data_IF_948279160238
#
_entry.id   IF_948279160238
#
_cell.length_a   1.000
_cell.length_b   1.000
_cell.length_c   1.000
_cell.angle_alpha   90.00
_cell.angle_beta   90.00
_cell.angle_gamma   90.00
#
_symmetry.space_group_name_H-M   'P 1'
#
loop_
_entity.id
_entity.type
_entity.pdbx_description
1 polymer ?
#
# COMPACT_ATOMS: atom_id res chain seq x y z
N UNK A 1 20.62 -30.77 -30.94
CA UNK A 1 21.14 -30.15 -29.94
C UNK A 1 22.28 -29.31 -30.32
N UNK A 2 21.72 -27.71 -30.16
CA UNK A 2 22.66 -26.56 -30.75
C UNK A 2 23.98 -26.78 -30.25
N UNK A 3 24.79 -26.44 -31.01
CA UNK A 3 26.77 -27.06 -30.28
C UNK A 3 27.21 -25.21 -29.51
N UNK A 4 27.95 -26.22 -28.37
CA UNK A 4 28.70 -24.66 -27.83
C UNK A 4 27.72 -24.47 -27.06
N UNK A 5 26.53 -24.58 -26.54
CA UNK A 5 25.52 -23.97 -25.54
C UNK A 5 26.08 -23.77 -24.45
N UNK A 6 26.59 -22.50 -24.00
CA UNK A 6 26.71 -22.56 -22.60
C UNK A 6 25.91 -23.09 -21.24
N UNK A 7 26.31 -23.83 -20.47
CA UNK A 7 25.90 -24.44 -19.45
C UNK A 7 24.72 -23.71 -18.29
N UNK A 8 24.75 -22.63 -18.43
CA UNK A 8 23.94 -21.62 -17.91
C UNK A 8 22.64 -20.90 -18.84
N UNK A 9 22.66 -21.52 -20.10
CA UNK A 9 21.47 -21.03 -21.07
C UNK A 9 20.80 -22.97 -21.17
N UNK A 10 19.32 -21.85 -21.52
CA UNK A 10 18.74 -23.13 -21.34
C UNK A 10 18.27 -23.29 -22.80
N UNK A 11 16.44 -23.80 -23.09
CA UNK A 11 16.61 -23.91 -24.62
C UNK A 11 16.14 -22.97 -25.46
N UNK A 12 16.18 -21.93 -24.52
CA UNK A 12 16.12 -20.05 -25.51
C UNK A 12 17.16 -19.91 -26.00
N UNK A 13 18.43 -20.71 -25.74
CA UNK A 13 19.42 -20.28 -26.77
C UNK A 13 19.66 -20.86 -28.08
N UNK A 14 19.32 -20.45 -29.04
CA UNK A 14 19.43 -20.76 -30.66
C UNK A 14 21.07 -20.62 -30.91
N UNK A 15 22.42 -20.46 -31.01
CA UNK A 15 23.73 -20.32 -31.13
C UNK A 15 23.42 -19.04 -31.50
N UNK A 16 24.37 -19.20 -32.83
CA UNK A 16 24.61 -17.69 -33.72
C UNK A 16 23.41 -18.10 -34.92
N UNK A 17 23.13 -17.50 -34.98
CA UNK A 17 21.64 -17.17 -35.40
C UNK A 17 21.39 -15.38 -36.42
N UNK A 18 21.17 -14.79 -37.20
CA UNK A 18 21.30 -13.83 -38.16
C UNK A 18 20.14 -12.82 -37.50
N UNK A 19 19.90 -11.48 -37.48
CA UNK A 19 19.33 -11.03 -37.18
C UNK A 19 17.85 -11.18 -37.42
N UNK A 20 18.05 -11.19 -38.75
CA UNK A 20 16.26 -11.77 -39.58
C UNK A 20 15.77 -12.89 -39.46
N UNK A 21 16.78 -13.96 -38.96
CA UNK A 21 16.46 -15.38 -38.85
C UNK A 21 15.50 -15.10 -37.71
N UNK A 22 16.49 -14.33 -36.56
CA UNK A 22 15.52 -14.14 -35.01
C UNK A 22 14.26 -13.60 -35.47
N UNK A 23 14.21 -12.17 -36.10
CA UNK A 23 12.99 -11.86 -36.35
C UNK A 23 12.03 -12.32 -36.64
N UNK A 24 12.35 -13.71 -37.59
CA UNK A 24 11.22 -14.81 -38.05
C UNK A 24 10.82 -15.62 -37.19
N UNK A 25 11.81 -15.52 -35.92
CA UNK A 25 11.46 -17.03 -34.82
C UNK A 25 10.75 -16.30 -33.81
N UNK A 26 10.62 -14.86 -33.91
CA UNK A 26 10.06 -14.05 -32.77
C UNK A 26 8.72 -13.06 -33.33
N UNK A 27 8.40 -13.70 -34.55
CA UNK A 27 7.32 -12.97 -35.55
C UNK A 27 5.64 -13.73 -34.35
N UNK A 28 4.87 -12.86 -34.79
CA UNK A 28 3.56 -13.52 -33.76
C UNK A 28 3.23 -12.56 -32.65
N UNK A 29 3.70 -13.25 -31.41
CA UNK A 29 3.51 -13.04 -30.15
C UNK A 29 4.14 -12.11 -29.35
N UNK A 30 3.88 -10.97 -28.90
CA UNK A 30 4.58 -10.78 -28.06
C UNK A 30 4.67 -10.89 -26.88
N UNK A 31 6.28 -10.22 -26.16
CA UNK A 31 6.86 -10.82 -25.22
C UNK A 31 7.74 -11.98 -25.58
N UNK A 32 7.51 -12.91 -26.81
CA UNK A 32 8.28 -13.75 -26.72
C UNK A 32 9.86 -12.87 -27.36
N UNK A 33 10.61 -14.60 -26.53
CA UNK A 33 12.13 -14.17 -26.48
C UNK A 33 13.75 -15.42 -26.83
N UNK A 34 14.38 -15.33 -27.25
CA UNK A 34 15.19 -16.28 -27.21
C UNK A 34 17.05 -14.95 -27.30
N UNK A 35 17.57 -16.09 -27.08
CA UNK A 35 19.14 -15.81 -26.78
C UNK A 35 20.10 -16.13 -27.76
N UNK A 36 20.51 -15.81 -28.62
CA UNK A 36 21.64 -16.17 -29.62
C UNK A 36 23.40 -15.41 -29.65
N UNK A 37 23.79 -15.59 -30.05
CA UNK A 37 25.32 -15.65 -30.54
C UNK A 37 25.89 -14.38 -30.77
N UNK A 38 26.20 -13.49 -30.76
CA UNK A 38 26.42 -12.42 -31.98
C UNK A 38 27.84 -13.26 -32.68
N UNK A 39 27.13 -12.41 -34.07
CA UNK A 39 28.15 -13.32 -35.47
C UNK A 39 29.28 -12.04 -34.87
N UNK A 40 29.59 -10.62 -34.82
CA UNK A 40 30.32 -10.33 -34.58
C UNK A 40 31.45 -10.25 -33.54
N UNK A 41 31.17 -10.83 -32.61
CA UNK A 41 31.81 -11.19 -31.23
C UNK A 41 31.46 -12.74 -30.88
N UNK A 42 32.21 -13.36 -30.94
CA UNK A 42 32.20 -14.94 -30.75
C UNK A 42 32.16 -14.61 -29.37
N UNK A 43 31.06 -15.70 -28.41
CA UNK A 43 31.90 -15.59 -27.12
C UNK A 43 30.27 -14.36 -26.24
N UNK A 44 30.28 -13.48 -26.95
CA UNK A 44 29.16 -12.66 -26.42
C UNK A 44 27.65 -13.17 -26.98
N UNK A 45 26.82 -12.69 -26.11
CA UNK A 45 25.56 -13.17 -26.06
C UNK A 45 24.47 -12.28 -25.88
N UNK A 46 23.58 -12.14 -26.84
CA UNK A 46 21.92 -11.06 -26.95
C UNK A 46 20.86 -11.87 -26.80
N UNK A 47 20.16 -11.37 -25.67
CA UNK A 47 18.46 -11.64 -25.82
C UNK A 47 18.42 -11.01 -26.92
N UNK A 48 17.48 -11.15 -27.52
CA UNK A 48 16.20 -10.64 -28.54
C UNK A 48 14.63 -10.63 -27.82
N UNK A 49 14.26 -9.78 -27.57
CA UNK A 49 13.08 -9.40 -26.93
C UNK A 49 11.58 -9.02 -28.05
N UNK A 50 10.85 -9.79 -28.40
CA UNK A 50 9.51 -8.84 -28.98
C UNK A 50 9.11 -8.07 -28.05
N UNK A 51 8.69 -6.67 -28.62
CA UNK A 51 7.64 -5.53 -28.12
C UNK A 51 7.30 -4.60 -28.88
N UNK A 52 5.93 -4.39 -28.52
CA UNK A 52 5.87 -2.66 -29.68
C UNK A 52 5.76 -3.42 -30.94
N UNK A 53 5.30 -4.79 -31.25
CA UNK A 53 6.03 -5.07 -32.85
C UNK A 53 7.49 -4.99 -33.86
N UNK A 54 8.07 -4.59 -32.30
CA UNK A 54 9.57 -4.73 -32.97
C UNK A 54 9.95 -5.60 -32.16
N UNK A 55 11.53 -6.07 -32.48
CA UNK A 55 12.32 -7.00 -31.32
C UNK A 55 13.58 -6.19 -31.23
N UNK A 56 13.68 -5.95 -29.84
CA UNK A 56 14.64 -5.43 -29.10
C UNK A 56 15.62 -6.01 -28.65
N UNK A 57 16.90 -5.83 -28.87
CA UNK A 57 18.27 -6.45 -29.00
C UNK A 57 19.10 -5.92 -27.41
N UNK A 58 19.31 -6.76 -26.43
CA UNK A 58 19.61 -6.16 -25.62
C UNK A 58 21.46 -7.44 -25.17
N UNK A 59 22.37 -6.83 -24.96
CA UNK A 59 23.57 -7.32 -24.64
C UNK A 59 23.46 -7.94 -23.46
N UNK A 60 23.91 -9.61 -23.13
CA UNK A 60 23.40 -10.10 -22.06
C UNK A 60 24.94 -10.37 -21.19
N UNK A 61 24.98 -10.27 -19.83
CA UNK A 61 26.45 -10.65 -19.30
C UNK A 61 25.93 -11.59 -18.37
N UNK A 62 27.19 -12.58 -17.64
CA UNK A 62 26.98 -13.59 -16.87
C UNK A 62 28.15 -13.35 -15.82
N UNK A 63 27.72 -13.26 -14.39
CA UNK A 63 28.97 -13.10 -13.61
C UNK A 63 28.44 -14.15 -12.29
N UNK A 64 27.64 -15.43 -12.53
CA UNK A 64 26.86 -15.95 -11.63
C UNK A 64 25.29 -15.81 -11.57
N UNK A 65 24.81 -15.06 -11.72
CA UNK A 65 23.49 -14.19 -12.28
C UNK A 65 23.92 -14.02 -13.50
N UNK A 66 22.65 -13.60 -14.26
CA UNK A 66 22.31 -12.92 -15.44
C UNK A 66 21.63 -11.51 -15.40
N UNK A 67 22.35 -10.69 -16.37
CA UNK A 67 22.14 -9.50 -16.11
C UNK A 67 22.19 -8.37 -17.54
N UNK A 68 21.63 -7.44 -18.02
CA UNK A 68 21.51 -6.68 -18.71
C UNK A 68 21.97 -4.85 -18.63
N UNK A 69 21.71 -5.09 -17.05
CA UNK A 69 22.21 -3.29 -17.15
C UNK A 69 22.33 -3.85 -15.42
N UNK A 70 21.95 -2.65 -14.28
CA UNK A 70 22.66 -2.87 -12.94
C UNK A 70 21.73 -4.11 -11.94
N UNK A 71 20.77 -4.25 -12.48
CA UNK A 71 19.91 -6.01 -11.91
C UNK A 71 20.34 -7.08 -12.13
N UNK A 72 20.62 -7.51 -11.38
CA UNK A 72 21.03 -9.19 -10.88
C UNK A 72 20.38 -9.91 -10.99
N UNK A 73 19.54 -11.17 -11.49
CA UNK A 73 18.91 -12.60 -11.99
C UNK A 73 19.56 -13.42 -11.82
N UNK A 74 18.67 -14.46 -11.23
CA UNK A 74 18.95 -16.01 -10.98
C UNK A 74 18.49 -16.63 -12.20
N UNK A 75 17.30 -16.14 -12.95
CA UNK A 75 16.99 -17.05 -14.01
C UNK A 75 16.94 -16.04 -15.17
N UNK A 76 17.23 -16.30 -16.42
CA UNK A 76 16.74 -15.32 -17.73
C UNK A 76 15.26 -14.90 -17.80
N UNK A 77 14.28 -15.94 -16.89
CA UNK A 77 13.06 -15.61 -17.23
C UNK A 77 12.60 -14.60 -16.20
N UNK A 78 13.17 -14.60 -14.91
CA UNK A 78 12.97 -13.36 -14.33
C UNK A 78 13.65 -11.93 -15.01
N UNK A 79 14.57 -11.89 -15.54
CA UNK A 79 15.37 -11.01 -16.42
C UNK A 79 14.14 -10.69 -17.21
N UNK A 80 13.68 -11.18 -18.35
CA UNK A 80 12.37 -11.26 -19.12
C UNK A 80 11.85 -10.50 -18.59
N UNK A 81 11.03 -10.98 -17.87
CA UNK A 81 9.43 -10.57 -16.80
C UNK A 81 9.84 -8.75 -16.41
N UNK A 82 10.86 -8.63 -15.76
CA UNK A 82 11.33 -7.62 -14.89
C UNK A 82 11.32 -6.44 -16.36
N UNK A 83 12.49 -7.09 -16.92
CA UNK A 83 12.50 -6.08 -19.00
C UNK A 83 10.93 -5.84 -19.71
N UNK A 84 10.51 -6.37 -19.57
CA UNK A 84 9.02 -6.71 -20.16
C UNK A 84 8.22 -5.85 -19.42
N UNK A 85 8.37 -5.55 -18.15
CA UNK A 85 7.20 -4.64 -17.08
C UNK A 85 7.74 -3.43 -17.07
N UNK A 86 9.24 -3.37 -17.03
CA UNK A 86 9.77 -1.81 -17.05
C UNK A 86 9.76 -1.59 -18.65
N UNK A 87 9.52 -2.24 -19.46
CA UNK A 87 9.35 -1.59 -21.47
C UNK A 87 7.66 -1.26 -21.33
N UNK A 88 7.06 -2.18 -20.59
CA UNK A 88 5.49 -1.28 -20.64
C UNK A 88 5.41 -0.24 -20.14
N UNK A 89 5.48 -0.09 -18.73
CA UNK A 89 5.75 1.12 -17.96
C UNK A 89 5.70 2.41 -18.48
N UNK A 90 7.50 2.18 -18.62
CA UNK A 90 8.23 3.11 -19.41
C UNK A 90 7.31 4.07 -20.80
N UNK A 91 6.96 3.02 -21.66
CA UNK A 91 6.57 3.20 -22.69
C UNK A 91 5.09 4.09 -22.89
N UNK A 92 4.08 3.00 -22.09
CA UNK A 92 2.88 3.90 -21.80
C UNK A 92 2.31 5.11 -20.91
N UNK A 93 3.99 5.18 -19.93
CA UNK A 93 3.74 6.15 -18.57
C UNK A 93 4.51 7.01 -18.72
N UNK A 94 5.35 7.21 -19.60
CA UNK A 94 6.91 8.45 -19.76
C UNK A 94 6.27 9.05 -19.20
N UNK A 95 5.18 10.10 -19.89
CA UNK A 95 5.51 11.46 -19.46
C UNK A 95 4.77 11.38 -17.66
N UNK A 96 4.10 10.50 -17.29
CA UNK A 96 3.60 10.99 -16.00
C UNK A 96 4.51 10.03 -15.32
N UNK A 97 5.46 9.18 -15.21
CA UNK A 97 6.34 9.00 -14.37
C UNK A 97 7.99 10.34 -14.54
N UNK A 98 7.70 10.98 -15.72
CA UNK A 98 8.68 12.42 -15.23
C UNK A 98 7.96 12.97 -14.20
N UNK A 99 6.50 13.58 -14.42
CA UNK A 99 5.70 14.19 -13.47
C UNK A 99 5.34 13.97 -12.14
N UNK A 100 5.76 12.80 -11.89
CA UNK A 100 5.19 11.74 -10.39
C UNK A 100 5.64 12.87 -9.25
N UNK A 101 7.03 13.29 -9.26
CA UNK A 101 7.52 14.10 -8.75
C UNK A 101 7.44 15.47 -8.07
N UNK A 102 6.01 16.44 -9.08
CA UNK A 102 6.24 17.97 -8.99
C UNK A 102 4.94 17.73 -7.72
N UNK A 103 4.32 17.04 -7.01
CA UNK A 103 3.22 17.14 -6.31
C UNK A 103 3.60 16.34 -5.33
N UNK A 104 4.16 16.23 -4.40
CA UNK A 104 4.94 14.66 -3.38
C UNK A 104 3.68 14.87 -2.12
N UNK A 105 3.93 13.27 -2.10
CA UNK A 105 2.72 13.33 -0.82
C UNK A 105 3.69 13.52 0.87
N UNK A 106 4.94 13.39 0.77
CA UNK A 106 5.64 13.09 1.78
C UNK A 106 5.84 14.42 2.99
N UNK A 107 5.49 15.81 2.24
CA UNK A 107 5.29 16.70 3.16
C UNK A 107 4.16 16.44 4.08
N UNK A 108 2.91 15.82 3.67
CA UNK A 108 1.96 15.46 4.18
C UNK A 108 1.30 14.28 4.86
N UNK A 109 2.19 13.30 4.66
CA UNK A 109 1.68 11.83 5.01
C UNK A 109 2.79 11.34 5.38
N UNK A 110 2.47 11.05 7.17
CA UNK A 110 3.34 9.73 7.25
C UNK A 110 3.19 10.21 9.22
N UNK A 111 4.58 9.54 9.84
CA UNK A 111 5.16 9.88 10.81
C UNK A 111 5.25 11.25 11.24
N UNK A 112 6.26 11.44 9.96
CA UNK A 112 7.08 12.47 10.70
C UNK A 112 6.39 13.73 10.78
N UNK A 113 5.21 13.77 10.35
CA UNK A 113 4.14 15.44 10.19
C UNK A 113 3.34 15.53 11.75
N UNK A 114 2.81 14.14 11.79
CA UNK A 114 2.35 13.66 13.09
C UNK A 114 3.13 13.87 14.36
N UNK A 115 4.21 13.11 14.24
CA UNK A 115 5.44 13.51 15.34
C UNK A 115 6.04 14.94 15.58
N UNK A 116 5.66 15.59 14.67
CA UNK A 116 6.16 17.04 14.88
C UNK A 116 5.54 17.82 15.19
N UNK A 117 4.46 17.82 15.46
CA UNK A 117 2.98 18.03 16.15
C UNK A 117 3.41 18.07 17.40
N UNK A 118 3.67 17.13 18.30
CA UNK A 118 3.67 16.66 19.65
C UNK A 118 5.08 16.98 20.12
N UNK A 119 5.30 18.48 20.36
CA UNK A 119 6.40 19.01 20.99
C UNK A 119 7.24 17.80 21.69
N UNK A 120 8.92 17.81 21.40
CA UNK A 120 9.49 17.08 22.41
C UNK A 120 9.44 17.46 23.73
N UNK A 121 8.81 17.91 24.49
CA UNK A 121 8.93 18.22 26.00
C UNK A 121 7.30 17.54 26.66
N UNK A 122 7.63 16.14 26.57
CA UNK A 122 6.97 15.69 27.40
C UNK A 122 6.90 13.84 27.63
N UNK A 123 7.23 13.18 26.20
CA UNK A 123 7.46 11.37 26.16
C UNK A 123 8.68 11.29 26.83
N UNK A 124 8.61 11.50 28.43
CA UNK A 124 9.55 10.67 28.97
C UNK A 124 9.16 8.85 28.54
N UNK A 125 10.35 8.09 28.30
CA UNK A 125 10.65 6.44 28.36
C UNK A 125 8.71 6.01 28.95
N UNK A 126 8.44 5.19 28.32
CA UNK A 126 7.45 3.87 28.94
C UNK A 126 8.80 3.31 29.65
N UNK A 127 8.36 3.22 31.20
CA UNK A 127 8.86 2.63 31.59
C UNK A 127 8.06 1.42 32.43
N UNK A 128 8.40 -0.07 31.73
CA UNK A 128 8.19 -1.22 32.71
C UNK A 128 8.93 -1.02 34.31
N UNK A 129 8.28 -0.48 35.39
CA UNK A 129 8.51 -1.50 36.75
C UNK A 129 7.49 -0.96 37.77
N UNK A 130 6.69 -1.97 38.74
CA UNK A 130 6.90 -2.37 39.82
C UNK A 130 6.79 -0.94 40.93
N UNK A 131 5.70 -0.25 41.21
CA UNK A 131 5.63 0.16 42.19
C UNK A 131 5.94 0.10 44.16
N UNK A 132 6.89 0.87 44.45
CA UNK A 132 6.49 0.77 45.51
C UNK A 132 6.83 2.58 46.20
N UNK A 133 6.41 3.09 47.55
CA UNK A 133 5.40 4.31 48.34
C UNK A 133 6.02 5.37 48.20
N UNK A 134 4.60 5.95 48.36
CA UNK A 134 4.77 7.68 48.44
C UNK A 134 5.38 7.92 49.80
N UNK A 135 5.91 9.02 49.87
CA UNK A 135 5.81 9.97 51.01
C UNK A 135 5.54 11.30 50.85
N UNK A 136 4.48 12.10 52.15
CA UNK A 136 3.36 13.43 52.12
C UNK A 136 4.51 14.58 52.37
N UNK A 137 4.37 15.00 51.65
CA UNK A 137 4.52 16.37 52.56
C UNK A 137 3.57 17.54 52.24
N UNK A 138 3.54 18.38 53.34
CA UNK A 138 2.00 19.00 53.74
C UNK A 138 2.03 20.41 53.46
N UNK A 139 0.96 21.00 53.56
CA UNK A 139 0.54 22.50 53.09
C UNK A 139 1.39 23.42 54.04
N UNK A 140 0.99 24.90 53.32
CA UNK A 140 0.65 25.78 53.81
C UNK A 140 0.50 27.01 53.00
N UNK A 141 -0.40 27.85 52.58
CA UNK A 141 -0.93 29.25 52.50
C UNK A 141 0.38 30.61 52.36
N UNK A 142 -0.06 31.57 51.44
CA UNK A 142 -0.58 32.69 51.48
C UNK A 142 0.46 33.70 50.47
N UNK A 143 -0.67 35.12 49.86
CA UNK A 143 -0.13 36.25 49.32
C UNK A 143 0.42 36.76 48.32
N UNK A 144 -0.32 37.83 47.55
CA UNK A 144 -1.37 38.42 47.07
C UNK A 144 -1.57 39.04 45.58
N UNK A 145 -2.49 39.43 45.39
CA UNK A 145 -3.11 39.17 44.24
C UNK A 145 -2.53 41.07 43.37
N UNK A 146 -1.69 41.26 43.24
CA UNK A 146 -1.52 42.89 42.06
C UNK A 146 0.23 42.77 41.28
N UNK A 147 -0.17 41.67 40.66
CA UNK A 147 1.48 41.62 39.51
C UNK A 147 1.07 40.41 38.48
N UNK A 148 -0.35 40.17 38.51
CA UNK A 148 -0.83 39.07 37.01
C UNK A 148 -0.96 40.19 35.94
N UNK A 149 -1.04 41.60 35.75
CA UNK A 149 -1.01 42.24 34.51
C UNK A 149 0.23 42.47 33.69
N UNK A 150 1.21 42.46 34.53
CA UNK A 150 2.75 42.64 33.31
C UNK A 150 3.48 41.42 32.62
N UNK A 151 2.88 40.54 33.61
CA UNK A 151 3.94 38.89 32.48
C UNK A 151 2.92 38.59 31.38
N UNK A 152 1.88 39.03 31.75
CA UNK A 152 1.15 38.48 30.26
C UNK A 152 1.11 38.96 28.96
N UNK A 153 1.72 40.88 28.79
CA UNK A 153 2.28 41.49 27.67
C UNK A 153 3.64 41.11 27.70
N UNK A 154 4.46 40.41 28.47
CA UNK A 154 6.01 40.25 28.00
C UNK A 154 6.02 38.30 27.17
N UNK A 155 4.94 37.74 28.11
CA UNK A 155 4.95 36.56 27.10
C UNK A 155 4.54 36.53 25.75
N UNK A 156 3.26 37.46 25.54
CA UNK A 156 2.96 37.92 24.02
C UNK A 156 4.26 38.55 23.02
N UNK A 157 5.35 38.78 23.49
CA UNK A 157 6.43 39.42 22.87
C UNK A 157 7.74 38.85 22.50
N UNK A 158 7.72 37.38 22.94
CA UNK A 158 8.33 35.94 22.64
C UNK A 158 7.98 35.47 21.54
N UNK A 159 7.24 35.92 21.04
CA UNK A 159 6.82 35.09 19.92
C UNK A 159 8.14 35.41 18.62
N UNK A 160 8.81 34.38 17.78
CA UNK A 160 9.23 34.79 16.46
C UNK A 160 10.99 35.01 16.81
N UNK A 161 11.59 33.55 17.82
CA UNK A 161 13.20 34.06 18.26
C UNK A 161 13.85 32.67 18.55
N UNK A 162 13.52 32.03 18.70
CA UNK A 162 14.15 30.63 19.12
C UNK A 162 14.18 29.42 18.34
N UNK A 163 15.34 29.69 17.62
CA UNK A 163 16.23 28.86 16.54
C UNK A 163 15.81 27.59 17.60
N UNK A 164 15.13 26.53 16.91
CA UNK A 164 14.70 25.16 16.68
C UNK A 164 15.79 25.12 15.78
N UNK A 165 17.26 24.34 16.38
CA UNK A 165 18.17 23.78 15.83
C UNK A 165 17.31 22.54 14.44
N UNK A 166 17.06 23.39 13.48
CA UNK A 166 16.74 22.19 12.36
C UNK A 166 17.34 20.94 12.45
N UNK A 167 16.80 19.87 12.93
CA UNK A 167 16.90 18.45 12.77
C UNK A 167 17.44 18.24 11.12
N UNK A 168 18.75 17.70 11.22
CA UNK A 168 19.11 18.19 9.63
C UNK A 168 20.01 16.63 9.51
N UNK A 169 19.59 15.69 9.01
CA UNK A 169 19.98 14.58 8.84
C UNK A 169 19.71 13.84 7.61
N UNK A 170 20.48 13.16 6.62
CA UNK A 170 20.76 12.81 5.10
C UNK A 170 20.08 11.37 5.79
N UNK A 171 19.51 10.64 4.74
CA UNK A 171 18.84 9.37 4.38
C UNK A 171 20.18 8.42 4.15
N UNK A 172 19.81 7.37 4.37
CA UNK A 172 20.96 6.23 4.30
C UNK A 172 20.56 5.21 2.93
N UNK A 173 19.81 5.40 1.85
CA UNK A 173 19.43 4.73 0.84
C UNK A 173 20.10 3.47 0.38
N UNK A 174 19.62 2.82 0.40
CA UNK A 174 20.08 1.23 -0.19
C UNK A 174 19.16 0.79 -1.25
N UNK A 175 19.18 0.30 -2.17
CA UNK A 175 18.75 -0.49 -3.55
C UNK A 175 18.06 -1.55 -2.50
N UNK A 176 16.55 -2.00 -3.05
CA UNK A 176 16.21 -3.04 -1.69
C UNK A 176 15.14 -3.30 -3.05
N UNK A 177 14.77 -4.97 -2.63
CA UNK A 177 14.01 -5.86 -3.22
C UNK A 177 12.70 -5.66 -2.26
N UNK A 178 11.50 -5.37 -2.88
CA UNK A 178 10.32 -5.71 -2.08
C UNK A 178 9.50 -6.76 -2.45
N UNK A 179 8.91 -7.30 -1.06
CA UNK A 179 8.32 -8.76 -0.71
C UNK A 179 7.20 -8.36 -0.87
N UNK A 180 6.15 -8.41 -1.93
CA UNK A 180 5.07 -8.06 -2.58
C UNK A 180 4.88 -6.34 -3.08
N UNK A 181 3.55 -5.93 -3.47
CA UNK A 181 3.34 -4.67 -4.23
C UNK A 181 3.82 -3.60 -2.89
N UNK A 182 4.55 -2.81 -3.24
CA UNK A 182 4.57 -1.77 -2.39
C UNK A 182 4.55 -0.16 -2.91
N UNK A 183 4.61 0.78 -2.32
CA UNK A 183 4.02 2.29 -2.84
C UNK A 183 5.35 3.69 -3.18
N UNK A 184 5.86 3.88 -2.95
CA UNK A 184 6.51 5.16 -2.29
C UNK A 184 6.08 5.79 -1.56
N UNK A 185 6.89 6.42 -1.00
CA UNK A 185 6.90 7.50 0.28
C UNK A 185 6.78 8.32 -0.02
N UNK A 186 7.00 8.73 -0.52
CA UNK A 186 7.14 9.92 -1.23
C UNK A 186 6.40 10.94 -2.23
N UNK A 187 6.16 9.87 -3.59
CA UNK A 187 5.28 10.60 -4.76
C UNK A 187 3.60 9.75 -4.29
N UNK A 188 3.76 8.53 -3.72
CA UNK A 188 2.36 7.68 -3.18
C UNK A 188 2.47 6.51 -4.38
N UNK A 189 3.15 6.64 -5.71
CA UNK A 189 3.14 5.98 -7.14
C UNK A 189 3.31 4.58 -6.66
N UNK A 190 3.10 3.91 -7.28
CA UNK A 190 3.59 2.12 -7.00
C UNK A 190 4.71 2.00 -7.66
N UNK A 191 5.70 1.09 -6.56
CA UNK A 191 7.06 0.63 -7.19
C UNK A 191 7.18 -0.69 -8.24
N UNK A 192 7.44 -0.12 -9.40
CA UNK A 192 7.22 -1.55 -10.46
C UNK A 192 8.35 -2.66 -10.74
N UNK A 193 8.30 -3.12 -10.83
CA UNK A 193 9.69 -4.44 -11.40
C UNK A 193 9.58 -5.56 -10.32
N UNK A 194 9.96 -6.69 -10.59
CA UNK A 194 10.50 -7.75 -9.95
C UNK A 194 11.39 -7.97 -8.85
N UNK A 195 12.64 -7.21 -9.18
CA UNK A 195 13.41 -7.19 -8.24
C UNK A 195 14.39 -5.36 -8.26
N UNK A 196 14.45 -5.24 -7.12
CA UNK A 196 15.39 -3.70 -7.08
C UNK A 196 14.47 -2.68 -7.19
N UNK A 197 13.03 -2.68 -6.89
CA UNK A 197 11.76 -2.10 -7.34
C UNK A 197 12.09 -0.12 -7.19
N UNK A 198 12.92 -0.19 -5.46
CA UNK A 198 13.45 1.04 -5.50
C UNK A 198 14.51 0.97 -3.99
N UNK A 199 14.18 2.00 -3.32
CA UNK A 199 15.17 2.06 -2.64
C UNK A 199 14.98 2.07 -1.19
N UNK A 200 15.62 1.85 0.07
CA UNK A 200 15.05 2.21 1.12
C UNK A 200 15.96 2.53 2.12
N UNK A 201 15.87 3.50 3.59
CA UNK A 201 16.86 3.73 3.91
C UNK A 201 17.20 2.97 5.15
N UNK A 202 18.27 3.03 5.56
CA UNK A 202 18.96 1.86 6.68
C UNK A 202 18.54 2.19 7.70
N UNK A 203 18.69 3.44 7.68
CA UNK A 203 18.39 4.36 9.05
C UNK A 203 16.92 4.15 9.33
N UNK A 204 15.93 5.13 9.04
CA UNK A 204 14.59 4.79 9.19
C UNK A 204 13.62 4.12 8.62
N UNK A 205 13.95 3.49 7.55
CA UNK A 205 13.40 2.61 6.87
C UNK A 205 12.53 2.93 6.14
N UNK A 206 12.23 4.02 5.37
CA UNK A 206 11.85 5.09 4.66
C UNK A 206 11.63 3.86 3.10
N UNK A 207 10.99 3.83 2.67
CA UNK A 207 11.14 3.49 1.31
C UNK A 207 10.54 4.24 -0.15
N UNK A 208 11.18 4.37 -0.92
CA UNK A 208 11.06 5.62 -2.65
C UNK A 208 11.93 5.03 -3.59
N UNK A 209 10.98 5.46 -4.42
CA UNK A 209 11.64 5.45 -5.84
C UNK A 209 13.10 5.79 -5.55
N UNK A 210 14.00 4.73 -6.60
CA UNK A 210 15.74 5.64 -7.00
C UNK A 210 15.66 6.88 -7.49
N UNK A 211 14.74 8.13 -8.03
CA UNK A 211 14.41 8.65 -8.70
C UNK A 211 13.96 10.06 -7.62
N UNK A 212 13.01 9.70 -6.51
CA UNK A 212 12.74 10.51 -5.26
C UNK A 212 13.45 10.55 -4.36
N UNK A 213 14.19 9.48 -4.32
CA UNK A 213 15.29 9.57 -3.04
C UNK A 213 16.35 11.07 -3.08
N UNK A 214 16.68 11.39 -4.29
CA UNK A 214 17.21 12.46 -4.84
C UNK A 214 16.21 14.18 -4.32
N UNK A 215 15.06 13.77 -4.08
CA UNK A 215 13.93 14.89 -3.74
C UNK A 215 14.09 15.14 -2.52
N UNK A 216 13.91 13.92 -1.86
CA UNK A 216 13.67 13.64 -0.31
C UNK A 216 14.50 14.42 0.54
N UNK A 217 13.97 15.08 1.72
CA UNK A 217 14.35 16.11 2.37
C UNK A 217 15.26 15.51 3.00
N UNK A 218 16.31 16.07 3.82
CA UNK A 218 17.51 15.79 5.40
C UNK A 218 16.74 15.61 6.16
N UNK A 219 15.36 14.68 6.41
CA UNK A 219 14.80 14.88 8.03
C UNK A 219 14.94 13.76 8.39
N UNK A 220 15.98 12.58 8.38
CA UNK A 220 15.78 11.01 8.70
C UNK A 220 15.90 10.85 10.31
N UNK A 221 14.72 10.09 10.26
CA UNK A 221 14.63 10.01 11.76
C UNK A 221 14.67 8.46 12.05
N UNK A 222 15.81 7.83 12.51
CA UNK A 222 16.21 6.52 12.78
C UNK A 222 15.18 5.49 13.47
N UNK A 223 14.84 6.33 14.77
CA UNK A 223 13.39 6.25 15.40
C UNK A 223 12.38 5.03 14.74
N UNK A 224 11.77 5.88 13.95
CA UNK A 224 11.14 5.13 12.89
C UNK A 224 11.12 4.24 12.64
N UNK A 225 12.66 3.62 12.31
CA UNK A 225 12.62 2.44 11.87
C UNK A 225 11.90 0.87 12.49
N UNK A 226 11.57 1.23 13.69
CA UNK A 226 10.86 0.24 14.80
C UNK A 226 9.39 -0.04 14.71
N UNK A 227 9.33 1.06 14.18
CA UNK A 227 7.70 1.67 13.87
C UNK A 227 7.31 0.77 13.00
N UNK A 228 6.61 -0.38 12.91
CA UNK A 228 6.03 -1.31 11.82
C UNK A 228 4.67 -0.70 11.84
N UNK A 229 4.50 -0.41 10.46
CA UNK A 229 3.62 0.57 9.97
C UNK A 229 2.25 -0.84 9.62
N UNK A 230 1.43 -0.45 9.70
CA UNK A 230 0.07 -1.34 9.77
C UNK A 230 -0.64 -0.53 8.60
N UNK A 231 -0.98 0.33 8.10
CA UNK A 231 -1.69 1.45 7.79
C UNK A 231 -1.15 1.42 6.44
N UNK A 232 -1.83 1.81 5.65
CA UNK A 232 -0.97 1.91 4.06
C UNK A 232 -0.31 0.63 3.45
N UNK A 233 -0.64 -0.48 4.24
CA UNK A 233 0.22 -2.04 3.59
C UNK A 233 -0.83 -2.78 2.52
N UNK A 234 -0.61 -2.97 1.92
CA UNK A 234 -1.39 -4.06 0.66
C UNK A 234 -1.52 -4.90 1.88
N UNK A 235 -3.21 -5.33 1.34
CA UNK A 235 -4.19 -6.19 2.70
C UNK A 235 -3.13 -7.97 2.66
N UNK A 236 -2.68 -8.36 1.53
CA UNK A 236 -2.45 -9.65 0.95
C UNK A 236 -1.31 -9.70 1.63
N UNK A 237 0.13 -9.03 1.60
CA UNK A 237 1.10 -8.35 1.68
C UNK A 237 1.34 -8.73 4.05
N UNK A 238 0.39 -7.62 4.42
CA UNK A 238 0.16 -7.65 5.94
C UNK A 238 -0.16 -9.11 6.41
N UNK A 239 -1.34 -9.64 6.10
CA UNK A 239 -1.79 -10.76 6.03
C UNK A 239 -0.80 -11.66 6.18
N UNK A 240 -0.10 -11.65 5.00
CA UNK A 240 1.27 -13.09 5.42
C UNK A 240 1.96 -12.56 6.18
N UNK A 241 2.87 -11.60 6.00
CA UNK A 241 3.78 -11.21 6.76
C UNK A 241 3.67 -11.55 8.65
N UNK A 242 2.51 -11.08 8.68
CA UNK A 242 1.62 -11.72 10.12
C UNK A 242 1.07 -13.25 10.31
N UNK A 243 1.42 -14.19 9.53
CA UNK A 243 0.61 -15.40 9.41
C UNK A 243 -0.75 -15.47 10.09
N UNK A 244 -1.20 -14.42 9.43
CA UNK A 244 -2.95 -14.44 10.07
C UNK A 244 -4.04 -14.94 8.81
N UNK A 245 -5.14 -14.61 9.34
CA UNK A 245 -6.27 -15.01 8.01
C UNK A 245 -6.52 -13.63 7.62
N UNK A 246 -6.73 -12.16 8.55
CA UNK A 246 -7.23 -10.95 8.38
C UNK A 246 -6.32 -9.88 9.50
N UNK A 247 -6.27 -8.69 8.96
CA UNK A 247 -5.78 -7.88 9.28
C UNK A 247 -6.09 -7.51 10.96
N UNK A 248 -5.17 -7.49 11.87
CA UNK A 248 -5.43 -6.97 13.45
C UNK A 248 -5.93 -6.15 13.61
N UNK A 249 -5.93 -5.04 13.00
CA UNK A 249 -6.71 -3.68 13.17
C UNK A 249 -8.32 -3.82 13.01
N UNK A 250 -8.61 -4.76 11.64
CA UNK A 250 -10.09 -5.20 11.61
C UNK A 250 -10.50 -5.93 13.02
N UNK A 251 -9.95 -6.72 13.00
CA UNK A 251 -10.20 -7.77 14.13
C UNK A 251 -10.42 -6.88 15.45
N UNK A 252 -9.23 -6.53 16.31
CA UNK A 252 -9.20 -5.03 17.13
C UNK A 252 -10.68 -3.79 17.00
N UNK A 253 -10.63 -3.49 16.01
CA UNK A 253 -11.71 -1.99 15.83
C UNK A 253 -13.37 -3.02 15.75
N UNK A 254 -12.91 -4.23 15.35
CA UNK A 254 -14.77 -4.89 15.09
C UNK A 254 -14.91 -5.21 16.58
N UNK A 255 -13.91 -6.01 17.04
CA UNK A 255 -14.41 -7.07 18.60
C UNK A 255 -14.67 -5.74 19.52
N UNK A 256 -13.95 -4.37 19.41
CA UNK A 256 -14.06 -3.08 20.44
C UNK A 256 -15.47 -2.61 19.99
N UNK A 257 -16.04 -2.35 18.95
CA UNK A 257 -17.23 -2.20 18.17
C UNK A 257 -18.84 -3.32 19.07
N UNK A 258 -18.47 -4.19 18.75
CA UNK A 258 -19.32 -4.97 19.24
C UNK A 258 -19.41 -5.46 20.86
N UNK A 259 -18.36 -4.94 21.79
CA UNK A 259 -18.18 -5.57 23.08
C UNK A 259 -18.37 -3.78 23.52
N UNK A 260 -19.09 -2.60 23.32
CA UNK A 260 -19.30 -1.65 23.58
C UNK A 260 -20.87 -1.58 23.71
N UNK A 261 -21.27 -2.54 22.70
CA UNK A 261 -22.46 -2.75 22.62
C UNK A 261 -23.08 -4.36 23.33
N UNK A 262 -22.14 -4.87 24.13
CA UNK A 262 -22.70 -6.37 25.08
C UNK A 262 -21.33 -6.38 26.06
N UNK A 263 -21.33 -6.02 27.12
CA UNK A 263 -20.60 -5.91 28.58
C UNK A 263 -19.44 -7.13 28.27
N UNK A 264 -18.14 -6.17 28.23
CA UNK A 264 -16.70 -6.27 28.32
C UNK A 264 -15.65 -5.90 27.36
N UNK A 265 -15.41 -4.73 26.87
CA UNK A 265 -13.92 -4.68 26.11
C UNK A 265 -13.07 -4.60 27.10
N UNK A 266 -11.95 -5.28 26.85
CA UNK A 266 -10.75 -5.55 27.34
C UNK A 266 -9.59 -4.57 26.94
N UNK A 267 -9.83 -3.58 25.95
CA UNK A 267 -8.90 -2.75 25.30
C UNK A 267 -9.16 -0.93 25.60
N UNK A 268 -9.54 -0.77 26.94
CA UNK A 268 -9.63 0.72 27.21
C UNK A 268 -11.24 1.22 26.63
N UNK A 269 -11.97 0.95 27.27
CA UNK A 269 -13.00 2.05 27.08
C UNK A 269 -12.56 3.29 27.93
N UNK A 270 -11.68 3.15 28.82
CA UNK A 270 -10.92 4.15 29.40
C UNK A 270 -10.00 5.74 28.91
N UNK A 271 -9.33 4.95 27.25
CA UNK A 271 -8.19 5.54 26.79
C UNK A 271 -9.26 6.75 25.60
N UNK A 272 -10.56 6.50 24.74
CA UNK A 272 -11.35 6.36 24.04
C UNK A 272 -12.17 6.21 24.43
N UNK A 273 -13.34 7.17 24.68
CA UNK A 273 -15.10 7.32 25.22
C UNK A 273 -15.64 7.34 23.86
N UNK A 274 -15.42 8.09 22.84
CA UNK A 274 -16.11 7.59 21.63
C UNK A 274 -15.84 6.91 21.09
N UNK A 275 -16.80 5.79 20.53
CA UNK A 275 -16.62 4.66 20.09
C UNK A 275 -16.35 4.78 18.15
N UNK A 276 -16.90 6.52 17.99
CA UNK A 276 -16.75 6.52 16.84
C UNK A 276 -15.66 7.19 16.06
N UNK A 277 -14.19 7.31 17.21
CA UNK A 277 -12.99 7.33 16.88
C UNK A 277 -12.97 5.62 16.24
N UNK A 278 -13.44 4.80 17.08
CA UNK A 278 -13.03 3.06 16.46
C UNK A 278 -13.47 3.04 15.15
N UNK A 279 -14.67 3.16 14.84
CA UNK A 279 -15.71 3.30 13.41
C UNK A 279 -14.60 4.14 12.67
N UNK A 280 -14.39 5.25 12.65
CA UNK A 280 -13.19 5.75 12.39
C UNK A 280 -12.02 5.66 11.37
N UNK A 281 -11.14 4.89 12.52
CA UNK A 281 -10.13 4.19 12.21
C UNK A 281 -9.99 2.93 11.41
N UNK A 282 -11.29 2.27 11.56
CA UNK A 282 -11.65 1.02 11.25
C UNK A 282 -12.04 1.62 9.52
N UNK A 283 -12.67 2.82 9.22
CA UNK A 283 -13.54 2.91 8.07
C UNK A 283 -11.82 3.74 7.24
N UNK A 284 -10.93 4.27 7.97
CA UNK A 284 -9.97 4.93 7.71
C UNK A 284 -8.54 3.77 6.61
N UNK A 285 -8.42 2.54 7.63
CA UNK A 285 -8.09 1.50 7.45
C UNK A 285 -8.08 1.16 5.93
N UNK A 286 -9.54 0.47 5.69
CA UNK A 286 -9.99 0.23 4.36
C UNK A 286 -9.71 1.26 3.02
N UNK A 287 -9.71 2.50 3.97
CA UNK A 287 -9.20 4.35 2.88
C UNK A 287 -8.18 3.77 1.86
N UNK A 288 -7.60 3.87 3.18
CA UNK A 288 -5.98 3.60 2.99
C UNK A 288 -5.12 2.29 2.35
N UNK A 289 -6.04 1.39 2.41
CA UNK A 289 -5.22 0.38 1.48
C UNK A 289 -5.23 0.67 -0.24
N UNK A 290 -3.76 0.27 0.05
CA UNK A 290 -3.16 0.89 -1.52
C UNK A 290 -4.26 -0.14 -2.36
N UNK A 291 -4.95 -1.29 -2.32
CA UNK A 291 -5.60 -2.00 -3.54
C UNK A 291 -6.60 -2.11 -2.55
N UNK A 292 -8.17 -1.60 -2.68
CA UNK A 292 -9.15 -1.37 -2.47
C UNK A 292 -9.66 -2.56 -1.72
N UNK A 293 -10.74 -2.58 -0.76
CA UNK A 293 -11.23 -4.67 -0.45
C UNK A 293 -11.75 -5.20 -1.53
N UNK A 294 -12.83 -4.86 -2.30
CA UNK A 294 -12.83 -5.46 -3.25
C UNK A 294 -12.11 -4.80 -4.30
N UNK A 295 -11.13 -5.80 -5.11
CA UNK A 295 -10.15 -5.42 -5.81
C UNK A 295 -10.16 -4.64 -7.54
N UNK A 296 -9.40 -4.02 -7.76
CA UNK A 296 -9.86 -3.39 -9.00
C UNK A 296 -9.89 -4.60 -10.24
N UNK A 297 -9.42 -5.33 -10.38
CA UNK A 297 -9.46 -6.66 -11.18
C UNK A 297 -11.57 -6.66 -10.97
N UNK A 298 -11.24 -7.05 -9.60
CA UNK A 298 -12.66 -7.74 -9.34
C UNK A 298 -14.04 -6.31 -9.55
N UNK A 299 -13.82 -5.31 -9.33
CA UNK A 299 -14.59 -4.38 -9.47
C UNK A 299 -15.68 -4.09 -10.86
N UNK A 300 -14.92 -4.56 -12.11
CA UNK A 300 -15.48 -4.07 -13.54
C UNK A 300 -16.62 -5.71 -13.25
N UNK A 301 -17.10 -6.51 -12.33
CA UNK A 301 -17.58 -8.01 -12.46
C UNK A 301 -18.59 -7.59 -11.19
N UNK A 302 -18.42 -6.86 -10.37
CA UNK A 302 -18.98 -6.23 -9.25
C UNK A 302 -20.72 -5.25 -9.66
N UNK A 303 -19.78 -4.40 -10.92
CA UNK A 303 -20.24 -3.38 -11.20
C UNK A 303 -21.45 -3.97 -12.21
N UNK A 304 -21.44 -4.50 -13.42
CA UNK A 304 -21.71 -5.02 -13.76
C UNK A 304 -22.59 -6.32 -13.52
N UNK A 305 -22.56 -7.00 -12.98
CA UNK A 305 -23.44 -7.22 -11.69
C UNK A 305 -24.52 -7.05 -11.12
N UNK A 306 -24.15 -6.33 -10.68
CA UNK A 306 -25.41 -4.82 -10.30
C UNK A 306 -26.24 -4.12 -11.21
N UNK A 307 -25.66 -4.22 -12.45
CA UNK A 307 -26.97 -3.63 -13.24
C UNK A 307 -27.84 -4.89 -13.89
N UNK A 308 -27.87 -6.41 -13.22
CA UNK A 308 -28.82 -7.28 -13.54
C UNK A 308 -30.37 -7.19 -13.22
N UNK A 309 -31.16 -7.14 -14.01
CA UNK A 309 -32.05 -6.99 -13.35
C UNK A 309 -32.90 -7.74 -13.06
N UNK A 310 -32.65 -9.22 -12.71
CA UNK A 310 -33.63 -10.15 -12.49
C UNK A 310 -32.44 -10.39 -10.74
N UNK A 311 -33.15 -10.78 -9.97
CA UNK A 311 -33.00 -10.51 -8.18
C UNK A 311 -31.76 -11.81 -8.33
N UNK A 312 -32.51 -13.06 -9.01
CA UNK A 312 -31.57 -14.36 -8.79
C UNK A 312 -30.23 -14.29 -9.93
N UNK A 313 -30.40 -14.12 -10.71
CA UNK A 313 -29.29 -14.20 -11.57
C UNK A 313 -28.19 -13.10 -10.95
N UNK A 314 -28.64 -11.60 -10.37
CA UNK A 314 -27.48 -10.56 -9.88
C UNK A 314 -26.94 -11.21 -8.43
N UNK A 315 -27.73 -12.22 -7.73
CA UNK A 315 -27.05 -12.40 -6.82
C UNK A 315 -25.99 -13.59 -6.96
N UNK A 316 -25.95 -14.57 -8.35
CA UNK A 316 -25.53 -15.60 -8.45
C UNK A 316 -24.06 -14.98 -9.26
N UNK A 317 -24.40 -13.86 -10.01
CA UNK A 317 -23.30 -12.73 -10.32
C UNK A 317 -22.47 -12.35 -9.50
N UNK A 318 -22.64 -11.72 -8.38
CA UNK A 318 -22.21 -11.36 -7.22
C UNK A 318 -21.23 -12.24 -6.66
N UNK A 319 -22.07 -13.43 -6.12
CA UNK A 319 -21.35 -15.03 -5.51
C UNK A 319 -19.69 -14.90 -6.53
N UNK A 320 -20.26 -14.94 -7.87
CA UNK A 320 -19.32 -15.31 -9.05
C UNK A 320 -18.03 -14.08 -9.49
N UNK A 321 -17.87 -12.99 -8.59
CA UNK A 321 -17.58 -11.86 -8.17
C UNK A 321 -16.31 -11.76 -7.10
N UNK A 322 -17.40 -12.45 -6.22
CA UNK A 322 -16.51 -12.83 -5.22
C UNK A 322 -15.54 -13.94 -5.06
N UNK A 323 -15.57 -15.00 -6.25
CA UNK A 323 -14.11 -16.12 -6.51
C UNK A 323 -13.36 -15.19 -6.68
N UNK A 324 -13.13 -14.12 -7.54
CA UNK A 324 -12.20 -13.90 -7.77
C UNK A 324 -11.41 -12.49 -6.95
N UNK A 325 -11.95 -12.25 -5.35
CA UNK A 325 -11.10 -11.68 -4.44
C UNK A 325 -9.85 -12.63 -4.20
N UNK A 326 -8.73 -12.40 -4.09
CA UNK A 326 -7.71 -12.49 -3.31
C UNK A 326 -8.14 -13.28 -1.78
N UNK A 327 -7.84 -14.60 -1.59
CA UNK A 327 -8.00 -14.81 -0.39
C UNK A 327 -7.98 -14.37 1.08
N UNK A 328 -7.41 -13.24 1.00
CA UNK A 328 -7.05 -11.81 1.86
C UNK A 328 -7.96 -11.37 2.17
N UNK A 329 -8.58 -10.65 0.99
CA UNK A 329 -9.33 -9.80 0.71
C UNK A 329 -11.03 -10.31 1.19
N UNK A 330 -11.10 -11.53 0.45
CA UNK A 330 -12.34 -12.56 0.42
C UNK A 330 -12.39 -12.99 2.32
N UNK A 331 -11.96 -13.32 3.23
CA UNK A 331 -11.73 -13.39 4.64
C UNK A 331 -11.88 -12.19 5.11
N UNK A 332 -11.61 -10.87 4.51
CA UNK A 332 -11.53 -9.70 5.54
C UNK A 332 -13.01 -9.30 4.67
N UNK A 333 -13.16 -9.41 3.60
CA UNK A 333 -14.77 -8.56 3.61
C UNK A 333 -15.83 -9.39 4.32
N UNK A 334 -15.53 -10.86 4.16
CA UNK A 334 -16.59 -11.76 4.63
C UNK A 334 -16.68 -11.03 6.18
N UNK A 335 -16.01 -11.06 6.90
CA UNK A 335 -15.70 -10.65 8.10
C UNK A 335 -16.10 -9.49 8.95
N UNK A 336 -16.00 -8.28 8.16
CA UNK A 336 -16.91 -7.37 7.69
C UNK A 336 -17.92 -7.03 7.62
N UNK A 337 -18.97 -7.81 6.55
CA UNK A 337 -20.11 -8.21 5.82
C UNK A 337 -20.34 -8.85 7.23
N UNK A 338 -20.37 -10.03 7.64
CA UNK A 338 -20.94 -10.28 9.05
C UNK A 338 -21.31 -9.39 9.79
N UNK A 339 -20.41 -8.71 10.08
CA UNK A 339 -20.35 -7.43 11.08
C UNK A 339 -21.58 -6.52 11.27
N UNK A 340 -21.64 -5.83 9.86
CA UNK A 340 -22.21 -5.19 9.31
C UNK A 340 -23.81 -5.24 9.40
N UNK A 341 -23.81 -6.77 8.93
CA UNK A 341 -25.09 -7.52 8.62
C UNK A 341 -25.55 -7.23 10.51
N UNK A 342 -24.56 -7.60 11.62
CA UNK A 342 -25.56 -7.67 12.57
C UNK A 342 -25.45 -6.17 13.31
N UNK A 343 -25.03 -5.49 13.04
CA UNK A 343 -25.20 -3.75 13.04
C UNK A 343 -26.66 -3.22 12.75
N UNK A 344 -27.32 -4.25 11.42
CA UNK A 344 -28.61 -3.93 10.80
C UNK A 344 -29.71 -4.47 11.84
N UNK A 345 -28.99 -5.55 12.60
CA UNK A 345 -30.15 -6.11 13.32
C UNK A 345 -30.86 -5.03 14.68
N UNK A 346 -30.16 -4.12 14.99
CA UNK A 346 -30.14 -2.43 15.84
C UNK A 346 -30.71 -1.72 14.91
N UNK A 347 -30.92 -1.45 14.14
CA UNK A 347 -31.49 -0.52 13.09
C UNK A 347 -32.32 0.47 14.12
N UNK A 348 -33.13 -0.33 14.89
CA UNK A 348 -34.02 0.72 15.45
C UNK A 348 -33.90 1.25 16.72
N UNK A 349 -32.40 1.17 16.65
CA UNK A 349 -31.75 2.05 18.20
C UNK A 349 -30.70 3.03 17.51
N UNK A 350 -29.94 2.25 16.50
CA UNK A 350 -28.90 3.47 15.88
C UNK A 350 -29.28 3.68 14.13
N UNK A 351 -30.15 3.49 14.18
CA UNK A 351 -30.43 4.25 12.46
C UNK A 351 -30.01 3.54 11.04
N UNK A 352 -29.17 2.78 11.35
CA UNK A 352 -28.24 2.26 10.42
C UNK A 352 -28.67 0.95 10.16
N UNK A 353 -29.50 1.10 9.11
CA UNK A 353 -30.08 0.09 7.73
C UNK A 353 -28.92 -0.34 6.88
N UNK A 354 -29.42 -1.40 6.01
CA UNK A 354 -28.07 -2.06 5.11
C UNK A 354 -27.96 -0.69 4.24
N UNK A 355 -28.63 -0.08 3.38
CA UNK A 355 -28.47 1.23 2.61
C UNK A 355 -27.53 1.91 3.02
N UNK A 356 -28.01 2.86 4.17
CA UNK A 356 -27.49 3.93 5.32
C UNK A 356 -25.86 2.99 5.38
N UNK A 357 -25.40 1.90 5.47
CA UNK A 357 -24.31 1.66 5.42
C UNK A 357 -23.19 1.46 4.44
N UNK A 358 -24.52 1.10 3.32
CA UNK A 358 -23.87 0.69 2.05
C UNK A 358 -23.25 2.04 1.56
N UNK A 359 -23.82 3.19 1.87
CA UNK A 359 -23.77 4.68 1.28
C UNK A 359 -22.27 5.21 2.36
N UNK A 360 -22.28 4.85 3.37
CA UNK A 360 -20.98 4.50 4.11
C UNK A 360 -19.48 3.93 3.21
N UNK A 361 -19.89 2.44 3.28
CA UNK A 361 -19.16 1.48 3.04
C UNK A 361 -18.55 1.48 1.37
N UNK A 362 -19.78 1.87 0.50
CA UNK A 362 -19.72 1.77 -1.27
C UNK A 362 -17.99 2.52 -1.67
N UNK A 363 -18.03 3.59 -1.29
CA UNK A 363 -16.66 4.24 -1.67
C UNK A 363 -15.72 4.04 -0.76
N UNK A 364 -15.89 3.06 0.39
CA UNK A 364 -14.47 3.27 1.05
C UNK A 364 -13.89 2.17 0.60
N UNK A 365 -14.80 0.83 0.48
CA UNK A 365 -14.44 -0.89 -0.13
C UNK A 365 -14.35 -0.61 -1.70
N UNK A 366 -14.86 0.12 -2.28
CA UNK A 366 -14.70 0.35 -4.10
C UNK A 366 -14.29 1.31 -4.31
N UNK A 367 -12.80 1.20 -5.37
CA UNK A 367 -12.57 2.36 -6.21
C UNK A 367 -12.43 2.24 -7.35
N UNK A 368 -13.05 3.00 -8.61
CA UNK A 368 -13.04 2.96 -9.61
C UNK A 368 -11.47 2.88 -10.20
N UNK A 369 -10.71 2.39 -11.69
CA UNK A 369 -9.76 2.77 -11.92
C UNK A 369 -10.40 4.62 -13.40
N UNK A 370 -8.90 5.03 -12.44
CA UNK A 370 -9.18 6.47 -12.79
C UNK A 370 -9.50 6.76 -14.36
N UNK A 371 -9.95 6.18 -15.27
CA UNK A 371 -9.49 6.81 -16.59
C UNK A 371 -11.17 7.60 -17.11
N UNK A 372 -12.10 7.44 -16.19
CA UNK A 372 -13.22 8.03 -16.60
C UNK A 372 -13.77 8.83 -15.46
N UNK A 373 -13.91 9.87 -14.93
CA UNK A 373 -14.55 10.69 -13.94
C UNK A 373 -15.59 10.77 -13.89
N UNK A 374 -16.51 11.09 -14.94
CA UNK A 374 -17.92 10.48 -15.60
C UNK A 374 -18.74 9.24 -15.23
N UNK A 375 -17.72 8.51 -15.33
CA UNK A 375 -17.91 6.50 -15.65
C UNK A 375 -18.30 6.56 -14.14
N UNK A 376 -16.84 6.98 -13.39
CA UNK A 376 -16.99 6.57 -11.55
C UNK A 376 -17.67 6.94 -10.85
N UNK A 377 -18.49 8.52 -11.77
CA UNK A 377 -19.50 9.12 -10.93
C UNK A 377 -20.92 8.41 -10.81
N UNK A 378 -21.08 8.03 -12.27
CA UNK A 378 -22.42 7.20 -12.65
C UNK A 378 -22.31 5.67 -11.70
N UNK A 379 -21.07 5.30 -11.42
CA UNK A 379 -21.08 3.97 -10.84
C UNK A 379 -20.88 4.10 -9.18
N UNK A 380 -21.06 5.15 -8.40
CA UNK A 380 -21.22 5.68 -7.25
C UNK A 380 -22.78 4.53 -6.64
N UNK A 381 -24.27 4.87 -7.48
CA UNK A 381 -24.92 4.28 -7.11
C UNK A 381 -24.63 2.67 -7.04
N UNK A 382 -24.15 1.69 -8.08
CA UNK A 382 -24.13 0.49 -8.31
C UNK A 382 -23.15 0.10 -7.08
N UNK A 383 -21.97 0.91 -6.89
CA UNK A 383 -21.25 0.52 -5.81
C UNK A 383 -21.37 0.31 -4.62
N UNK A 384 -22.70 1.37 -3.95
CA UNK A 384 -23.46 1.41 -2.79
C UNK A 384 -24.38 0.09 -2.86
N UNK A 385 -24.96 -0.29 -4.13
CA UNK A 385 -25.92 -1.21 -4.53
C UNK A 385 -25.03 -2.64 -3.95
N UNK A 386 -23.86 -2.48 -4.12
CA UNK A 386 -23.41 -3.97 -4.09
C UNK A 386 -23.11 -3.99 -2.57
N UNK A 387 -22.61 -3.11 -2.21
CA UNK A 387 -22.28 -3.32 -0.41
C UNK A 387 -23.93 -3.69 0.01
N UNK A 388 -24.67 -2.92 -0.29
CA UNK A 388 -26.07 -3.01 -0.09
C UNK A 388 -26.72 -4.56 0.18
N UNK A 389 -26.36 -5.24 -1.07
CA UNK A 389 -26.28 -6.76 -1.36
C UNK A 389 -25.66 -7.91 -0.32
N UNK A 390 -24.27 -7.33 -0.13
CA UNK A 390 -23.31 -8.05 0.34
C UNK A 390 -24.16 -7.91 1.76
N UNK A 391 -24.03 -7.10 2.31
CA UNK A 391 -24.93 -6.77 3.69
C UNK A 391 -26.00 -7.59 3.82
N UNK A 392 -27.04 -7.47 3.02
CA UNK A 392 -27.88 -7.99 3.29
C UNK A 392 -27.91 -9.83 2.80
N UNK A 393 -27.71 -10.04 1.82
CA UNK A 393 -27.17 -11.61 1.68
C UNK A 393 -25.97 -12.33 1.92
N UNK A 394 -25.45 -11.67 3.37
CA UNK A 394 -24.29 -12.14 3.74
C UNK A 394 -24.07 -13.46 4.15
N UNK A 395 -25.09 -13.82 4.91
CA UNK A 395 -25.40 -15.59 4.84
C UNK A 395 -25.47 -17.12 3.66
N UNK A 396 -25.61 -15.89 2.65
CA UNK A 396 -25.92 -16.78 1.70
C UNK A 396 -24.77 -16.87 0.40
N UNK A 397 -24.12 -15.62 0.83
CA UNK A 397 -23.08 -15.49 -0.28
C UNK A 397 -21.19 -15.92 -0.10
N UNK A 398 -21.65 -16.19 1.44
CA UNK A 398 -20.48 -16.46 2.26
C UNK A 398 -20.45 -17.40 2.59
#
# INVERSE_FOLDING_TARGET
>A
MVPNRPKYYGREFHGMISREETDALLDGIEGTYLIRESQRQPGTYTLALRFGNQTRNFRLFYDGKHFVGEKRFESIHDLVTDGLITLYVETRAAEYIACMTINPIYEHVGYTTTSAGFGWAGVRALPCEIRPPVPTIPAENDRPATDRLSALVRRATLKEGERTAKYEKAHNFKVHTFRGPHWCEYCANFMWGLIAQGVKCADCGLNVHKQCSKMVPHDCQPDLKHVKKVYSCDLTTLVKAHNRKRPMVVDMCIKEIESRDGEKADISADVYEDINVVTGALKLYFRDLPIPLITYDAYPKFIDASKISDSDERLEAIHEALKLLPLAHYETLRFLMSHLKRLTLYEKENLMNAENLAIVFGPTLMRPLEQDVMAALNDIRFQRLVVELLIRHEEILF
#
